data_IF_596189017568
#
_entry.id   IF_596189017568
#
_cell.length_a   1.000
_cell.length_b   1.000
_cell.length_c   1.000
_cell.angle_alpha   90.00
_cell.angle_beta   90.00
_cell.angle_gamma   90.00
#
_symmetry.space_group_name_H-M   'P 1'
#
loop_
_entity.id
_entity.type
_entity.pdbx_description
1 polymer ?
#
# COMPACT_ATOMS: atom_id res chain seq x y z
N UNK A 1 3.93 5.38 53.70
CA UNK A 1 3.09 5.12 52.72
C UNK A 1 3.83 5.15 51.32
N UNK A 2 3.84 4.44 50.70
CA UNK A 2 4.52 4.36 49.51
C UNK A 2 3.22 4.82 48.33
N UNK A 3 3.02 5.82 47.76
CA UNK A 3 2.06 6.33 47.14
C UNK A 3 2.17 5.43 45.83
N UNK A 4 1.38 4.22 45.13
CA UNK A 4 1.50 3.61 43.92
C UNK A 4 0.93 4.52 42.92
N UNK A 5 1.41 5.17 42.58
CA UNK A 5 1.18 6.15 40.88
C UNK A 5 1.04 5.41 39.99
N UNK A 6 0.04 5.50 39.33
CA UNK A 6 -0.61 4.61 38.20
C UNK A 6 0.04 5.25 37.38
N UNK A 7 0.48 4.82 36.08
CA UNK A 7 1.61 5.83 35.60
C UNK A 7 0.20 6.21 34.26
N UNK A 8 0.80 7.37 33.71
CA UNK A 8 -0.37 8.18 32.57
C UNK A 8 -0.54 7.25 31.63
N UNK A 9 -1.50 7.17 31.06
CA UNK A 9 -1.93 6.19 29.92
C UNK A 9 -1.04 5.90 28.64
N UNK A 10 -0.46 6.72 28.30
CA UNK A 10 0.98 6.63 27.05
C UNK A 10 2.56 6.12 27.51
N UNK A 11 2.55 6.19 28.72
CA UNK A 11 3.32 4.83 29.81
C UNK A 11 3.04 3.39 29.54
N UNK A 12 1.92 3.53 29.72
CA UNK A 12 1.40 2.42 29.68
C UNK A 12 1.02 1.50 28.30
N UNK A 13 1.11 2.45 27.67
CA UNK A 13 0.86 2.09 25.90
C UNK A 13 2.16 1.75 25.34
N UNK A 14 3.54 2.60 25.97
CA UNK A 14 4.55 2.59 25.79
C UNK A 14 5.28 0.78 26.38
N UNK A 15 4.99 1.23 27.60
CA UNK A 15 4.95 -0.32 28.32
C UNK A 15 4.48 -1.75 27.61
N UNK A 16 3.42 -1.93 27.42
CA UNK A 16 2.62 -2.32 26.52
C UNK A 16 3.42 -2.77 25.28
N UNK A 17 4.07 -1.97 24.26
CA UNK A 17 4.81 -2.09 22.92
C UNK A 17 5.85 -2.51 23.18
N UNK A 18 6.58 -2.73 24.49
CA UNK A 18 7.56 -3.33 24.93
C UNK A 18 8.06 -4.84 25.51
N UNK A 19 7.02 -5.34 25.70
CA UNK A 19 6.67 -6.44 26.61
C UNK A 19 6.29 -7.32 25.68
N UNK A 20 5.66 -7.37 24.41
CA UNK A 20 5.28 -8.03 24.05
C UNK A 20 6.27 -8.92 22.86
N UNK A 21 6.73 -9.88 22.93
CA UNK A 21 7.37 -10.35 22.17
C UNK A 21 6.73 -10.23 20.66
N UNK A 22 7.51 -9.61 19.79
CA UNK A 22 6.42 -9.55 18.14
C UNK A 22 6.11 -10.58 17.53
N UNK A 23 4.67 -10.87 18.54
CA UNK A 23 3.55 -11.32 17.85
C UNK A 23 3.43 -11.65 16.37
N UNK A 24 3.85 -12.53 15.92
CA UNK A 24 4.28 -12.24 14.19
C UNK A 24 2.93 -11.05 13.42
N UNK A 25 3.17 -10.57 13.21
CA UNK A 25 1.64 -9.38 13.20
C UNK A 25 1.33 -9.44 11.54
N UNK A 26 2.22 -10.28 10.65
CA UNK A 26 2.31 -10.36 9.06
C UNK A 26 1.25 -11.73 9.26
N UNK A 27 0.93 -12.44 10.41
CA UNK A 27 -0.10 -13.43 10.17
C UNK A 27 -1.28 -13.08 10.56
N UNK A 28 -1.37 -11.66 11.01
CA UNK A 28 -2.93 -11.14 11.13
C UNK A 28 -3.36 -10.54 10.04
N UNK A 29 -4.72 -11.22 9.40
CA UNK A 29 -5.24 -10.37 7.99
C UNK A 29 -6.30 -8.95 8.14
N UNK A 30 -5.99 -8.74 9.30
CA UNK A 30 -7.11 -7.31 10.03
C UNK A 30 -5.87 -6.11 9.53
N UNK A 31 -4.39 -6.59 10.23
CA UNK A 31 -3.27 -5.46 10.34
C UNK A 31 -3.19 -5.77 8.79
N UNK A 32 -2.89 -6.34 8.06
CA UNK A 32 -2.99 -6.73 6.95
C UNK A 32 -3.79 -5.51 5.82
N UNK A 33 -4.91 -5.99 6.10
CA UNK A 33 -5.76 -4.67 5.32
C UNK A 33 -5.70 -3.58 5.64
N UNK A 34 -5.18 -3.53 6.66
CA UNK A 34 -5.79 -2.00 7.75
C UNK A 34 -4.18 -1.30 6.91
N UNK A 35 -3.30 -2.05 7.44
CA UNK A 35 -2.00 -1.06 7.12
C UNK A 35 -1.82 -1.13 5.24
N UNK A 36 -2.69 -2.09 4.32
CA UNK A 36 -2.38 -1.21 2.74
C UNK A 36 -3.46 -0.47 2.49
N UNK A 37 -4.27 -0.59 3.57
CA UNK A 37 -5.18 0.67 3.00
C UNK A 37 -4.83 2.00 3.36
N UNK A 38 -4.24 1.99 4.65
CA UNK A 38 -2.75 3.29 5.34
C UNK A 38 -2.08 4.06 4.02
N UNK A 39 -1.36 2.79 3.39
CA UNK A 39 -0.36 2.50 2.65
C UNK A 39 -0.93 3.03 0.99
N UNK A 40 -1.80 3.00 0.51
CA UNK A 40 -2.00 2.97 -0.57
C UNK A 40 -2.95 4.66 -0.38
N UNK A 41 -3.54 4.86 0.94
CA UNK A 41 -3.80 6.31 1.01
C UNK A 41 -2.72 7.39 1.07
N UNK A 42 -1.76 6.97 1.67
CA UNK A 42 0.06 7.55 1.92
C UNK A 42 0.21 7.64 0.16
N UNK A 43 0.54 6.82 -0.81
CA UNK A 43 0.51 6.81 -1.71
C UNK A 43 0.58 7.63 -2.90
N UNK A 44 -1.26 7.68 -2.33
CA UNK A 44 -2.41 9.10 -2.83
C UNK A 44 -1.85 10.25 -2.65
N UNK A 45 -1.78 10.76 -1.60
CA UNK A 45 -1.50 11.65 -0.66
C UNK A 45 0.14 12.36 -1.41
N UNK A 46 0.87 11.55 -1.07
CA UNK A 46 2.49 11.76 -1.49
C UNK A 46 2.43 12.22 -3.53
N UNK A 47 2.11 10.99 -4.00
CA UNK A 47 1.69 11.55 -5.49
C UNK A 47 1.07 13.00 -5.64
N UNK A 48 -0.25 12.99 -5.15
CA UNK A 48 -0.83 14.75 -5.35
C UNK A 48 0.20 15.85 -5.09
N UNK A 49 0.97 15.79 -3.53
CA UNK A 49 2.15 16.75 -2.85
C UNK A 49 3.07 17.31 -3.66
N UNK A 50 3.21 15.40 -4.03
CA UNK A 50 4.76 15.78 -5.45
C UNK A 50 4.37 16.57 -6.47
N UNK A 51 3.25 16.08 -7.26
CA UNK A 51 3.47 16.22 -8.70
C UNK A 51 1.91 17.77 -8.86
N UNK A 52 1.73 17.66 -8.09
CA UNK A 52 0.42 19.03 -7.95
C UNK A 52 -0.51 18.47 -9.47
N UNK A 53 -0.86 17.40 -9.67
CA UNK A 53 -1.88 16.66 -10.79
C UNK A 53 -3.04 16.58 -9.90
N UNK A 54 -4.40 16.63 -10.65
CA UNK A 54 -5.74 16.35 -10.45
C UNK A 54 -5.40 14.49 -10.71
N UNK A 55 -6.69 14.13 -9.59
CA UNK A 55 -6.56 12.35 -10.28
C UNK A 55 -8.13 12.84 -10.87
N UNK A 56 -9.22 13.68 -10.82
CA UNK A 56 -10.21 14.04 -11.15
C UNK A 56 -10.09 13.65 -12.79
N UNK A 57 -11.10 12.64 -13.64
CA UNK A 57 -10.69 12.57 -15.06
C UNK A 57 -9.42 12.35 -15.69
N UNK A 58 -8.32 11.84 -14.89
CA UNK A 58 -7.20 11.78 -15.41
C UNK A 58 -6.92 10.10 -15.35
N UNK A 59 -6.55 9.93 -16.46
CA UNK A 59 -6.08 9.00 -17.26
C UNK A 59 -4.90 8.05 -16.36
N UNK A 60 -5.44 7.10 -15.08
CA UNK A 60 -4.44 6.43 -14.48
C UNK A 60 -4.48 4.64 -14.74
N UNK A 61 -3.18 4.42 -14.91
CA UNK A 61 -2.91 2.71 -14.82
C UNK A 61 -2.64 2.16 -13.66
N UNK A 62 -2.80 1.21 -13.28
CA UNK A 62 -2.15 0.38 -12.14
C UNK A 62 -1.70 -0.89 -13.03
N UNK A 63 -0.40 -0.86 -12.70
CA UNK A 63 0.89 -2.06 -12.74
C UNK A 63 0.77 -2.69 -11.82
N UNK A 64 0.33 -4.60 -12.02
CA UNK A 64 0.05 -5.44 -10.73
C UNK A 64 -1.38 -5.50 -10.53
N UNK A 65 -1.76 -6.83 -10.04
CA UNK A 65 -2.97 -6.86 -10.03
C UNK A 65 -3.18 -7.68 -8.51
N UNK A 66 -2.40 -7.25 -7.49
CA UNK A 66 -2.47 -7.57 -6.07
C UNK A 66 -2.92 -6.99 -5.35
N UNK A 67 -4.01 -7.20 -3.84
CA UNK A 67 -4.00 -6.47 -2.66
C UNK A 67 -3.89 -5.05 -2.85
N UNK A 68 -2.58 -4.30 -3.39
CA UNK A 68 -2.40 -3.23 -2.91
C UNK A 68 -2.95 -2.76 -4.20
N UNK A 69 -2.74 -3.01 -5.32
CA UNK A 69 -3.63 -2.50 -7.12
C UNK A 69 -5.34 -2.71 -6.44
N UNK A 70 -6.14 -3.52 -5.91
CA UNK A 70 -7.05 -3.56 -5.95
C UNK A 70 -7.60 -1.83 -4.85
N UNK A 71 -6.86 -1.70 -3.36
CA UNK A 71 -7.35 -0.56 -2.77
C UNK A 71 -6.74 1.10 -3.65
N UNK A 72 -5.60 0.98 -4.76
CA UNK A 72 -5.17 2.05 -5.36
C UNK A 72 -6.60 2.32 -6.27
N UNK A 73 -6.85 0.92 -7.08
CA UNK A 73 -7.56 1.06 -7.83
C UNK A 73 -8.73 1.72 -7.82
N UNK A 74 -9.63 1.50 -6.58
CA UNK A 74 -10.73 1.92 -5.73
C UNK A 74 -10.62 2.59 -5.10
N UNK A 75 -9.50 3.72 -4.70
CA UNK A 75 -9.47 4.73 -4.47
C UNK A 75 -9.22 5.98 -5.54
N UNK A 76 -8.82 5.90 -6.73
CA UNK A 76 -8.13 6.61 -7.71
C UNK A 76 -9.46 6.28 -8.41
N UNK A 77 -10.04 5.65 -8.57
CA UNK A 77 -11.86 5.70 -9.29
C UNK A 77 -12.52 6.08 -8.50
N UNK A 78 -12.93 6.07 -6.66
CA UNK A 78 -13.73 7.08 -6.36
C UNK A 78 -13.27 8.58 -6.19
N UNK A 79 -12.12 8.94 -6.34
CA UNK A 79 -11.48 10.57 -7.17
C UNK A 79 -11.96 10.71 -8.67
N UNK A 80 -12.33 9.72 -9.08
CA UNK A 80 -12.64 10.36 -10.39
C UNK A 80 -11.81 10.00 -12.01
N UNK A 81 -10.88 9.49 -10.81
CA UNK A 81 -9.70 8.87 -12.17
C UNK A 81 -10.57 7.64 -13.36
N UNK A 82 -10.35 7.84 -14.52
CA UNK A 82 -10.35 6.83 -14.93
C UNK A 82 -9.47 5.45 -15.12
N UNK A 83 -9.60 4.78 -14.30
CA UNK A 83 -8.39 3.91 -14.14
C UNK A 83 -8.93 2.17 -15.18
N UNK A 84 -7.51 1.91 -15.48
CA UNK A 84 -7.00 0.68 -15.44
C UNK A 84 -6.13 -0.33 -15.34
N UNK A 85 -6.33 -1.15 -14.89
CA UNK A 85 -5.45 -2.03 -14.02
C UNK A 85 -4.65 -3.19 -15.33
N UNK A 86 -3.44 -3.00 -14.96
CA UNK A 86 -3.09 -3.89 -16.04
C UNK A 86 -1.96 -5.24 -15.39
N UNK A 87 -1.88 -6.18 -15.82
CA UNK A 87 -1.63 -7.88 -15.22
C UNK A 87 -1.88 -8.97 -16.14
N UNK A 88 -0.96 -10.04 -15.82
CA UNK A 88 -0.69 -11.04 -16.02
C UNK A 88 -1.73 -12.11 -15.60
N UNK A 89 -2.46 -12.06 -14.51
CA UNK A 89 -3.02 -12.64 -13.43
C UNK A 89 -4.58 -13.37 -13.73
N UNK A 90 -5.10 -13.67 -14.61
CA UNK A 90 -6.18 -13.94 -15.04
C UNK A 90 -7.43 -13.95 -13.93
N UNK A 91 -7.00 -14.85 -13.18
CA UNK A 91 -8.34 -14.60 -12.18
C UNK A 91 -8.04 -13.18 -11.66
N UNK A 92 -7.46 -12.24 -11.33
CA UNK A 92 -7.27 -11.12 -10.69
C UNK A 92 -7.94 -10.52 -11.61
N UNK A 93 -7.69 -10.35 -12.95
CA UNK A 93 -7.95 -9.23 -13.89
C UNK A 93 -9.63 -9.21 -13.73
N UNK A 94 -10.03 -10.93 -13.89
CA UNK A 94 -11.66 -11.31 -13.96
C UNK A 94 -12.37 -10.68 -12.70
N UNK A 95 -11.97 -10.52 -11.14
CA UNK A 95 -12.17 -9.69 -10.33
C UNK A 95 -12.58 -8.29 -10.33
N UNK A 96 -11.35 -8.24 -11.13
CA UNK A 96 -11.36 -6.29 -11.50
C UNK A 96 -12.20 -6.05 -12.11
N UNK A 97 -12.83 -7.06 -13.49
CA UNK A 97 -13.79 -6.52 -14.39
C UNK A 97 -14.91 -7.08 -13.98
N UNK A 98 -15.16 -7.67 -12.70
CA UNK A 98 -16.34 -7.74 -12.17
C UNK A 98 -16.89 -6.64 -11.53
N UNK A 99 -15.96 -5.73 -10.74
CA UNK A 99 -15.85 -4.97 -9.84
C UNK A 99 -16.29 -3.26 -11.04
N UNK A 100 -16.15 -3.93 -12.02
CA UNK A 100 -16.41 -1.95 -13.02
C UNK A 100 -15.27 -1.47 -13.38
N UNK A 101 -13.79 -2.19 -13.26
CA UNK A 101 -12.55 -1.64 -13.45
C UNK A 101 -12.42 -1.90 -14.45
N UNK A 102 -11.76 -1.42 -16.05
CA UNK A 102 -10.82 -1.77 -17.19
C UNK A 102 -9.86 -2.27 -16.80
N UNK A 103 -9.74 -3.15 -17.13
CA UNK A 103 -8.49 -4.22 -17.17
C UNK A 103 -7.95 -4.78 -19.05
N UNK A 104 -6.55 -4.68 -18.62
CA UNK A 104 -5.36 -5.14 -19.64
C UNK A 104 -3.98 -6.06 -19.28
N UNK A 105 -3.81 -7.08 -19.98
CA UNK A 105 -2.61 -7.45 -20.21
C UNK A 105 -1.68 -6.67 -20.37
N UNK A 106 -0.02 -7.20 -19.70
CA UNK A 106 1.27 -6.27 -19.98
C UNK A 106 1.80 -6.05 -21.06
N UNK A 107 1.17 -7.12 -22.20
CA UNK A 107 1.75 -7.04 -23.45
C UNK A 107 1.30 -5.84 -24.33
N UNK A 108 0.33 -5.68 -24.22
CA UNK A 108 -0.52 -4.25 -24.81
C UNK A 108 -1.13 -3.72 -23.65
N UNK A 109 -0.10 -2.93 -23.07
CA UNK A 109 -0.37 -2.12 -21.81
C UNK A 109 -1.52 -0.70 -21.93
N UNK A 110 -2.74 -0.51 -21.99
CA UNK A 110 -2.91 0.70 -22.69
C UNK A 110 -2.38 2.05 -22.26
N UNK A 111 -1.07 2.47 -21.28
CA UNK A 111 -0.63 3.54 -21.53
C UNK A 111 -0.35 4.81 -22.35
N UNK A 112 -0.22 4.84 -23.54
CA UNK A 112 0.41 5.99 -24.88
C UNK A 112 -0.53 7.16 -24.10
N UNK A 113 -1.94 7.18 -23.43
CA UNK A 113 -2.80 8.24 -22.96
C UNK A 113 -2.98 8.42 -21.17
N UNK A 114 -2.21 7.19 -20.85
CA UNK A 114 -2.13 7.40 -19.31
C UNK A 114 -1.22 8.53 -18.89
N UNK A 115 -1.67 9.21 -18.01
CA UNK A 115 -0.56 10.48 -17.25
C UNK A 115 -0.27 10.13 -16.16
N UNK A 116 -1.06 9.09 -15.16
CA UNK A 116 -0.05 8.37 -14.06
C UNK A 116 -0.02 7.03 -14.58
N UNK A 117 0.78 6.17 -13.68
CA UNK A 117 1.02 4.99 -13.78
C UNK A 117 1.30 4.52 -11.77
N UNK A 118 0.73 3.94 -11.31
CA UNK A 118 1.36 2.73 -10.44
C UNK A 118 1.32 2.03 -10.00
N UNK A 119 2.93 1.51 -10.35
CA UNK A 119 3.94 0.12 -9.92
C UNK A 119 3.71 -0.07 -8.82
N UNK A 120 3.27 -1.05 -8.30
CA UNK A 120 2.83 -2.06 -7.06
C UNK A 120 3.65 -3.12 -6.88
N UNK A 121 4.19 -3.53 -7.49
CA UNK A 121 5.45 -4.24 -7.40
C UNK A 121 4.74 -6.16 -6.86
N UNK A 122 3.20 -6.38 -6.63
CA UNK A 122 2.22 -7.20 -5.99
C UNK A 122 2.14 -7.97 -7.49
N UNK A 123 2.15 -9.26 -7.52
CA UNK A 123 1.61 -10.15 -8.58
C UNK A 123 1.98 -9.54 -10.63
N UNK A 124 3.52 -9.28 -10.35
CA UNK A 124 3.95 -8.40 -10.94
C UNK A 124 5.55 -8.55 -11.30
N UNK A 125 5.79 -8.45 -12.87
CA UNK A 125 7.40 -8.08 -12.62
C UNK A 125 7.85 -6.77 -12.27
N UNK A 126 8.59 -6.59 -11.88
CA UNK A 126 9.33 -4.96 -11.80
C UNK A 126 8.65 -4.39 -13.38
N UNK A 127 8.56 -3.22 -12.96
CA UNK A 127 8.66 -2.07 -14.03
C UNK A 127 9.70 -1.31 -14.88
N UNK A 128 9.86 -2.19 -15.93
CA UNK A 128 11.32 -1.35 -16.51
C UNK A 128 10.68 -0.23 -17.40
N UNK A 129 11.47 0.95 -18.02
CA UNK A 129 11.31 1.84 -19.15
C UNK A 129 10.73 1.82 -20.03
N UNK A 130 11.84 0.63 -20.71
CA UNK A 130 11.06 0.33 -21.91
C UNK A 130 9.82 -0.83 -21.85
N UNK A 131 8.58 -0.93 -20.99
CA UNK A 131 7.65 -1.23 -21.51
C UNK A 131 6.44 -0.33 -20.95
N UNK A 132 6.83 0.98 -20.75
CA UNK A 132 5.97 2.36 -20.94
C UNK A 132 5.39 2.81 -22.29
N UNK A 133 6.36 2.03 -23.25
CA UNK A 133 5.72 2.97 -24.50
C UNK A 133 5.96 4.32 -25.02
N UNK A 134 5.58 4.78 -26.08
CA UNK A 134 5.85 5.60 -26.63
C UNK A 134 4.76 7.17 -26.81
N UNK A 135 4.18 7.05 -25.52
CA UNK A 135 3.04 8.43 -25.70
C UNK A 135 3.53 9.41 -24.95
N UNK A 136 2.19 10.22 -24.66
CA UNK A 136 2.50 11.27 -24.02
C UNK A 136 3.69 11.66 -22.66
N UNK A 137 3.64 12.76 -21.73
CA UNK A 137 4.13 12.48 -20.65
C UNK A 137 3.67 11.57 -19.61
N UNK A 138 4.10 10.71 -19.27
CA UNK A 138 4.28 10.14 -18.00
C UNK A 138 4.75 10.16 -16.53
N UNK A 139 3.97 10.17 -15.29
CA UNK A 139 4.46 10.10 -14.22
C UNK A 139 4.08 8.41 -13.55
N UNK A 140 5.20 7.64 -13.50
CA UNK A 140 5.26 6.82 -13.23
C UNK A 140 5.46 6.87 -11.63
N UNK A 141 4.44 5.99 -10.43
CA UNK A 141 5.04 6.04 -9.40
C UNK A 141 4.94 4.48 -8.88
N UNK A 142 6.14 4.06 -7.88
CA UNK A 142 6.52 3.32 -7.44
C UNK A 142 5.76 3.28 -6.23
N UNK A 143 4.86 2.69 -5.91
CA UNK A 143 3.63 2.45 -4.82
C UNK A 143 4.05 1.31 -3.79
N UNK A 144 5.24 -0.09 -3.99
CA UNK A 144 5.50 -0.90 -3.71
C UNK A 144 6.38 -0.28 -2.03
N UNK A 145 5.68 -0.62 -0.91
CA UNK A 145 6.23 -0.62 0.18
C UNK A 145 7.73 -1.18 0.69
N UNK A 146 8.27 -1.99 0.38
CA UNK A 146 9.34 -2.84 0.16
C UNK A 146 10.45 -2.90 -0.32
N UNK A 147 9.95 -3.71 -1.49
CA UNK A 147 10.86 -4.01 -2.70
C UNK A 147 10.39 -2.62 -3.96
N UNK A 148 11.43 -2.38 -4.14
CA UNK A 148 11.20 -1.36 -5.62
C UNK A 148 10.08 -2.14 -6.73
N UNK A 149 9.19 -1.28 -7.02
CA UNK A 149 8.47 -2.30 -8.03
C UNK A 149 8.67 -1.33 -9.65
N UNK A 150 9.22 -0.59 -9.92
CA UNK A 150 10.46 -0.08 -11.21
C UNK A 150 11.89 -0.26 -10.74
N UNK A 151 12.36 -0.70 -11.99
CA UNK A 151 14.06 -0.56 -11.84
C UNK A 151 14.61 0.09 -13.19
N UNK A 152 14.93 1.26 -12.87
CA UNK A 152 15.63 2.28 -13.87
C UNK A 152 16.26 3.29 -13.47
N UNK A 153 17.00 3.36 -14.45
CA UNK A 153 18.57 4.49 -14.61
C UNK A 153 17.28 5.92 -14.31
N UNK A 154 17.54 6.29 -13.48
CA UNK A 154 17.02 8.21 -13.07
C UNK A 154 18.00 8.90 -13.07
N UNK A 155 17.25 9.97 -13.75
CA UNK A 155 18.29 11.43 -13.61
C UNK A 155 17.35 12.29 -12.68
N UNK A 156 18.49 12.50 -11.36
CA UNK A 156 17.90 13.68 -10.37
C UNK A 156 17.16 14.81 -10.85
N UNK A 157 17.97 15.36 -11.97
CA UNK A 157 17.54 16.73 -12.01
C UNK A 157 16.09 17.22 -12.86
N UNK A 158 15.39 16.94 -12.39
CA UNK A 158 13.55 16.89 -12.81
C UNK A 158 13.15 18.38 -12.77
N UNK A 159 13.79 18.79 -11.90
CA UNK A 159 13.43 20.08 -11.48
C UNK A 159 12.68 20.04 -10.20
N UNK A 160 12.26 19.30 -9.74
CA UNK A 160 11.03 18.86 -9.13
C UNK A 160 11.73 17.90 -7.15
N UNK A 161 11.43 17.98 -6.18
CA UNK A 161 12.36 17.23 -5.18
C UNK A 161 10.95 16.23 -5.10
N UNK A 162 11.83 14.99 -5.00
CA UNK A 162 11.29 13.37 -5.10
C UNK A 162 10.89 12.94 -6.58
N UNK A 163 11.15 13.71 -7.22
CA UNK A 163 10.46 12.87 -8.28
C UNK A 163 11.78 13.15 -9.50
N UNK A 164 12.16 11.99 -10.27
CA UNK A 164 13.22 12.02 -11.33
C UNK A 164 12.39 11.64 -12.36
N UNK A 165 14.05 12.29 -13.64
CA UNK A 165 13.45 11.80 -15.06
C UNK A 165 13.82 10.69 -15.03
N UNK A 166 13.12 9.20 -15.88
CA UNK A 166 13.56 8.09 -16.50
C UNK A 166 14.27 8.71 -17.72
N UNK A 167 15.61 7.60 -17.84
CA UNK A 167 16.22 8.25 -19.25
C UNK A 167 16.42 7.21 -20.28
N UNK A 168 15.68 5.97 -19.83
CA UNK A 168 15.15 5.02 -21.25
C UNK A 168 13.84 4.62 -21.67
N UNK A 169 13.06 5.80 -21.28
CA UNK A 169 11.61 5.37 -21.05
C UNK A 169 11.81 5.99 -22.96
N UNK A 170 10.90 5.18 -24.06
CA UNK A 170 10.72 5.83 -24.99
C UNK A 170 9.69 6.96 -25.01
N UNK A 171 9.29 7.38 -24.02
CA UNK A 171 8.90 8.65 -23.99
C UNK A 171 9.45 9.62 -22.75
N UNK A 172 8.73 10.82 -22.45
CA UNK A 172 8.63 11.60 -21.38
C UNK A 172 8.35 10.82 -20.37
N UNK A 173 9.25 10.45 -19.24
CA UNK A 173 8.49 9.89 -17.89
C UNK A 173 9.37 10.32 -16.73
N UNK A 174 8.74 10.45 -15.82
CA UNK A 174 9.19 10.88 -13.91
C UNK A 174 8.40 9.72 -13.72
N UNK A 175 9.70 9.64 -12.35
CA UNK A 175 9.84 8.64 -11.39
C UNK A 175 9.34 9.22 -10.13
N UNK A 176 8.35 8.50 -8.84
CA UNK A 176 8.22 9.47 -8.54
C UNK A 176 8.57 7.92 -6.85
N UNK A 177 8.95 7.69 -6.11
CA UNK A 177 9.17 6.90 -5.23
C UNK A 177 8.27 6.77 -4.17
N UNK A 178 7.41 6.47 -3.77
CA UNK A 178 6.37 6.62 -2.87
C UNK A 178 6.66 7.02 -1.15
N UNK A 179 7.75 5.88 -1.12
CA UNK A 179 7.96 4.88 0.00
C UNK A 179 9.13 6.33 0.70
N UNK A 180 9.50 7.37 -0.19
CA UNK A 180 10.46 8.54 0.28
C UNK A 180 9.88 9.62 0.41
N UNK A 181 8.63 9.53 0.54
CA UNK A 181 8.38 10.90 0.33
C UNK A 181 6.46 10.86 1.28
N UNK A 182 6.01 9.28 1.18
CA UNK A 182 4.89 9.11 1.96
C UNK A 182 5.38 9.37 3.46
N UNK A 183 4.60 10.04 4.25
CA UNK A 183 4.63 10.35 5.64
C UNK A 183 4.57 8.75 6.75
N UNK A 184 5.27 9.00 7.69
CA UNK A 184 5.41 8.01 8.59
C UNK A 184 3.70 7.54 9.43
N UNK A 185 2.62 8.06 8.61
CA UNK A 185 1.50 7.87 9.13
C UNK A 185 0.77 6.06 8.85
N UNK A 186 1.18 5.63 7.77
CA UNK A 186 1.15 4.78 7.45
C UNK A 186 1.84 3.46 8.05
N UNK A 187 3.64 3.52 8.43
CA UNK A 187 4.15 2.91 9.46
C UNK A 187 3.49 2.92 11.07
N UNK A 188 3.24 4.04 11.34
CA UNK A 188 2.67 4.49 12.93
C UNK A 188 1.25 3.48 12.68
N UNK A 189 0.66 3.89 11.88
CA UNK A 189 -0.70 3.12 11.62
C UNK A 189 -0.41 1.50 12.13
N UNK A 190 0.43 0.31 11.23
CA UNK A 190 0.60 -0.77 10.97
C UNK A 190 1.52 -0.99 12.69
N UNK A 191 2.05 -0.33 12.96
CA UNK A 191 3.20 -0.85 14.59
C UNK A 191 1.60 -0.33 15.50
N UNK A 192 1.01 0.47 15.29
CA UNK A 192 -0.21 0.59 16.58
C UNK A 192 -1.26 -0.25 16.39
N UNK A 193 -1.30 -1.10 15.18
CA UNK A 193 -2.37 -2.00 14.92
C UNK A 193 -1.65 -3.70 15.35
N UNK A 194 -0.10 -3.66 14.87
CA UNK A 194 0.46 -5.16 15.44
C UNK A 194 0.56 -5.31 16.77
N UNK A 195 0.24 -3.72 17.98
CA UNK A 195 0.76 -3.67 19.34
C UNK A 195 -0.51 -4.44 19.56
N UNK A 196 -1.72 -3.90 19.33
CA UNK A 196 -3.49 -3.94 19.52
C UNK A 196 -3.11 -5.58 19.36
N UNK A 197 -3.38 -6.28 17.89
CA UNK A 197 -3.04 -7.38 18.08
C UNK A 197 -2.49 -8.29 18.47
N UNK A 198 -1.04 -8.07 18.88
CA UNK A 198 0.03 -8.57 20.38
C UNK A 198 -0.88 -8.70 21.15
N UNK A 199 -1.49 -7.75 21.62
CA UNK A 199 -2.61 -7.61 23.25
C UNK A 199 -3.70 -8.50 23.24
N UNK A 200 -4.25 -9.02 21.60
CA UNK A 200 -5.41 -9.46 21.84
C UNK A 200 -4.87 -11.11 21.68
N UNK A 201 -3.68 -11.26 21.00
CA UNK A 201 -3.50 -12.43 20.95
C UNK A 201 -2.93 -13.38 22.53
N UNK A 202 -2.32 -12.12 23.27
CA UNK A 202 -2.20 -12.52 24.63
C UNK A 202 -2.95 -12.84 25.39
N UNK A 203 -4.31 -11.98 25.22
CA UNK A 203 -5.74 -12.46 25.90
C UNK A 203 -5.75 -13.42 25.35
N UNK A 204 -6.10 -14.19 24.38
CA UNK A 204 -6.70 -15.33 23.76
C UNK A 204 -6.33 -16.51 24.36
N UNK A 205 -4.73 -16.42 24.16
CA UNK A 205 -3.58 -17.09 24.89
C UNK A 205 -3.77 -17.62 26.40
N UNK A 206 -4.35 -16.71 27.15
CA UNK A 206 -4.80 -16.47 28.47
C UNK A 206 -5.60 -17.16 29.21
N UNK A 207 -6.75 -17.07 28.02
CA UNK A 207 -8.44 -17.31 27.96
C UNK A 207 -7.95 -19.27 27.66
N UNK A 208 -7.23 -19.72 27.09
CA UNK A 208 -7.28 -21.13 26.13
C UNK A 208 -6.24 -21.13 25.86
N UNK A 209 -4.89 -21.70 26.69
CA UNK A 209 -3.67 -22.06 26.72
C UNK A 209 -3.44 -23.20 25.74
N UNK A 210 -3.73 -23.94 25.31
CA UNK A 210 -4.06 -25.43 24.35
C UNK A 210 -5.00 -25.09 23.33
N UNK A 211 -5.65 -24.22 22.85
CA UNK A 211 -5.83 -23.45 21.57
C UNK A 211 -4.69 -23.93 20.35
N UNK A 212 -5.28 -24.44 19.22
CA UNK A 212 -3.58 -23.90 18.17
C UNK A 212 -3.62 -22.47 17.75
N UNK A 213 -2.47 -22.44 17.65
CA UNK A 213 -2.16 -21.14 17.05
C UNK A 213 -2.74 -20.50 15.89
N UNK A 214 -3.59 -21.08 15.05
CA UNK A 214 -4.52 -20.48 14.32
C UNK A 214 -5.66 -20.05 14.52
N UNK A 215 -5.89 -20.68 15.73
CA UNK A 215 -7.40 -20.17 16.34
C UNK A 215 -7.09 -19.41 16.97
N UNK A 216 -5.88 -19.64 17.85
CA UNK A 216 -5.77 -18.04 18.86
C UNK A 216 -5.66 -16.95 17.80
N UNK A 217 -4.67 -17.09 16.47
CA UNK A 217 -4.70 -16.02 15.78
C UNK A 217 -6.25 -15.55 15.08
N UNK A 218 -7.19 -15.69 14.85
CA UNK A 218 -8.18 -16.19 14.31
C UNK A 218 -9.43 -15.43 15.74
N UNK A 219 -9.13 -15.72 16.82
CA UNK A 219 -9.31 -15.00 17.82
C UNK A 219 -9.10 -13.11 18.15
N UNK A 220 -7.93 -13.40 17.75
CA UNK A 220 -7.00 -11.93 18.26
C UNK A 220 -7.47 -11.06 16.64
N UNK A 221 -7.61 -11.59 15.38
CA UNK A 221 -7.94 -10.85 14.34
C UNK A 221 -9.39 -10.34 14.93
N UNK A 222 -10.32 -11.22 14.95
CA UNK A 222 -11.92 -10.97 15.69
C UNK A 222 -12.00 -10.08 16.56
N UNK A 223 -11.12 -9.82 17.29
CA UNK A 223 -11.50 -9.23 18.65
C UNK A 223 -10.78 -7.78 18.01
N UNK A 224 -9.49 -7.59 17.46
CA UNK A 224 -9.61 -6.40 16.71
C UNK A 224 -10.31 -5.93 15.63
N UNK A 225 -11.17 -6.71 15.05
CA UNK A 225 -11.50 -6.33 13.77
C UNK A 225 -13.31 -5.61 14.82
N UNK A 226 -13.26 -5.93 15.80
CA UNK A 226 -14.72 -5.69 16.60
C UNK A 226 -14.10 -4.52 17.47
N UNK A 227 -12.84 -4.00 17.51
CA UNK A 227 -12.41 -2.52 18.15
C UNK A 227 -12.01 -1.40 17.21
N UNK A 228 -12.03 -1.90 15.95
CA UNK A 228 -11.92 -0.95 14.77
C UNK A 228 -13.48 -0.81 14.28
N UNK A 229 -14.30 -1.52 14.38
CA UNK A 229 -15.90 -1.07 13.82
C UNK A 229 -16.67 -0.60 15.11
N UNK A 230 -16.20 -0.08 15.78
CA UNK A 230 -16.62 0.64 16.82
C UNK A 230 -16.43 2.52 17.19
#
# INVERSE_FOLDING_TARGET
MSATLTPPRRERERALLEAVPLADASASRVVAAVARTAWAQAVVRATASASNLSFAQTRAAILGTGPLASELATRLAAMGARVVVVGDDPVALVEFAQRGLAVASTEAPPLDDAVLAFATGELAAPVVPAALGAGGPLLLVDAAQSEPAVVALTDPASGRPGIARLLDAGREAFLLVAREIADESARRTRDALAARFAGALQSATAEDPTASLDELHRRADRALAEELLR
#
